data_IF_431324941091
#
_entry.id   IF_431324941091
#
_cell.length_a   1.000
_cell.length_b   1.000
_cell.length_c   1.000
_cell.angle_alpha   90.00
_cell.angle_beta   90.00
_cell.angle_gamma   90.00
#
_symmetry.space_group_name_H-M   'P 1'
#
loop_
_entity.id
_entity.type
_entity.pdbx_description
1 polymer ?
#
# COMPACT_ATOMS: atom_id res chain seq x y z
N UNK A 1 39.33 43.28 -51.07
CA UNK A 1 39.28 43.00 -49.99
C UNK A 1 37.95 42.88 -49.32
N UNK A 2 37.63 41.07 -49.13
CA UNK A 2 36.78 40.36 -49.15
C UNK A 2 36.88 39.78 -47.20
N UNK A 3 35.88 40.48 -46.23
CA UNK A 3 36.22 40.20 -44.88
C UNK A 3 35.57 38.87 -44.35
N UNK A 4 36.25 38.28 -43.83
CA UNK A 4 36.24 37.19 -43.67
C UNK A 4 35.03 37.13 -42.19
N UNK A 5 33.83 36.36 -42.49
CA UNK A 5 32.80 36.24 -41.54
C UNK A 5 33.54 34.92 -40.19
N UNK A 6 33.86 36.08 -38.91
CA UNK A 6 33.83 34.93 -37.99
C UNK A 6 32.87 34.09 -37.65
N UNK A 7 33.02 32.78 -37.55
CA UNK A 7 31.58 31.67 -37.17
C UNK A 7 31.54 32.29 -35.80
N UNK A 8 30.20 32.14 -35.36
CA UNK A 8 29.48 32.36 -33.92
C UNK A 8 29.91 31.17 -33.28
N UNK A 9 30.41 31.56 -32.11
CA UNK A 9 30.87 30.42 -31.04
C UNK A 9 29.27 29.73 -30.14
N UNK A 10 29.64 28.70 -30.90
CA UNK A 10 28.41 27.95 -29.72
C UNK A 10 28.14 28.05 -28.45
N UNK A 11 27.40 28.97 -27.78
CA UNK A 11 26.88 28.76 -26.39
C UNK A 11 26.36 28.07 -25.54
N UNK A 12 26.92 27.81 -24.48
CA UNK A 12 26.51 26.42 -24.07
C UNK A 12 25.42 25.79 -24.08
N UNK A 13 24.82 25.25 -24.86
CA UNK A 13 23.38 24.91 -24.79
C UNK A 13 22.93 24.55 -23.67
N UNK A 14 21.58 24.73 -23.05
CA UNK A 14 20.85 24.52 -22.42
C UNK A 14 20.69 23.03 -22.50
N UNK A 15 20.53 22.46 -23.12
CA UNK A 15 19.93 20.81 -23.66
C UNK A 15 21.20 20.33 -22.81
N UNK A 16 22.83 20.71 -23.11
CA UNK A 16 23.71 19.66 -22.86
C UNK A 16 23.86 19.88 -20.93
N UNK A 17 23.76 21.11 -20.75
CA UNK A 17 23.42 21.65 -19.40
C UNK A 17 22.31 20.70 -18.31
N UNK A 18 21.10 20.24 -19.14
CA UNK A 18 20.29 19.70 -18.40
C UNK A 18 20.49 17.78 -18.82
N UNK A 19 21.22 17.39 -19.62
CA UNK A 19 21.61 15.87 -19.74
C UNK A 19 22.87 16.07 -18.88
N UNK A 20 23.87 17.08 -18.24
CA UNK A 20 24.46 16.67 -17.19
C UNK A 20 24.10 16.49 -16.24
N UNK A 21 23.11 17.54 -15.68
CA UNK A 21 22.47 17.65 -14.28
C UNK A 21 21.40 16.02 -14.18
N UNK A 22 21.16 15.67 -14.71
CA UNK A 22 20.42 14.13 -14.93
C UNK A 22 21.14 12.80 -14.64
N UNK A 23 22.32 13.13 -15.18
CA UNK A 23 23.23 11.85 -15.25
C UNK A 23 24.46 12.41 -14.06
N UNK A 24 24.40 13.30 -13.25
CA UNK A 24 25.05 13.71 -12.12
C UNK A 24 23.96 13.11 -10.72
N UNK A 25 23.01 13.57 -11.40
CA UNK A 25 21.36 13.00 -10.55
C UNK A 25 21.67 11.50 -9.52
N UNK A 26 21.57 10.63 -11.18
CA UNK A 26 22.03 9.06 -10.75
C UNK A 26 23.35 8.60 -10.33
N UNK A 27 24.27 9.56 -10.17
CA UNK A 27 24.84 8.85 -9.00
C UNK A 27 25.30 8.98 -7.73
N UNK A 28 24.32 10.31 -7.62
CA UNK A 28 23.96 10.46 -5.89
C UNK A 28 22.50 9.38 -5.24
N UNK A 29 22.45 8.82 -6.15
CA UNK A 29 20.92 7.73 -5.59
C UNK A 29 21.79 6.69 -5.64
N UNK A 30 23.02 6.00 -5.70
CA UNK A 30 23.20 4.63 -5.10
C UNK A 30 24.46 5.14 -4.15
N UNK A 31 24.76 6.27 -4.00
CA UNK A 31 25.57 6.27 -3.02
C UNK A 31 24.40 6.60 -0.83
N UNK A 32 23.37 6.66 -1.53
CA UNK A 32 22.34 7.05 -0.09
C UNK A 32 21.68 6.09 0.14
N UNK A 33 22.08 4.51 -0.48
CA UNK A 33 20.93 3.73 -0.15
C UNK A 33 19.63 3.72 -0.24
N UNK A 34 18.83 4.77 -1.14
CA UNK A 34 17.73 4.93 -1.31
C UNK A 34 17.17 3.77 -2.77
N UNK A 35 17.58 3.07 -2.54
CA UNK A 35 17.24 1.84 -3.36
C UNK A 35 16.05 2.22 -4.25
N UNK A 36 15.57 2.40 -5.62
CA UNK A 36 14.15 2.46 -6.05
C UNK A 36 13.10 0.94 -5.97
N UNK A 37 11.98 1.46 -5.52
CA UNK A 37 11.49 0.23 -5.55
C UNK A 37 11.42 -1.16 -6.41
N UNK A 38 11.91 -1.74 -6.12
CA UNK A 38 12.64 -3.38 -7.03
C UNK A 38 11.03 -3.32 -7.86
N UNK A 39 11.43 -3.40 -8.99
CA UNK A 39 10.23 -3.58 -9.92
C UNK A 39 9.36 -5.01 -9.75
N UNK A 40 8.08 -4.89 -9.12
CA UNK A 40 7.41 -6.31 -8.95
C UNK A 40 7.16 -6.72 -10.39
N UNK A 41 7.95 -8.34 -10.27
CA UNK A 41 7.82 -8.82 -11.54
C UNK A 41 6.36 -9.83 -11.75
N UNK A 42 5.83 -9.01 -12.85
CA UNK A 42 4.38 -9.50 -12.74
C UNK A 42 3.97 -10.70 -13.34
N UNK A 43 3.10 -11.92 -13.02
CA UNK A 43 3.22 -12.96 -13.75
C UNK A 43 2.32 -12.68 -15.06
N UNK A 44 2.65 -13.30 -16.34
CA UNK A 44 1.94 -12.90 -17.28
C UNK A 44 0.58 -14.04 -17.62
N UNK A 45 0.06 -13.19 -17.26
CA UNK A 45 -1.46 -13.25 -17.72
C UNK A 45 -2.22 -13.16 -18.71
N UNK A 46 -3.10 -13.62 -19.36
CA UNK A 46 -3.08 -14.15 -20.98
C UNK A 46 -4.86 -12.55 -20.93
N UNK A 47 -5.17 -12.52 -19.59
CA UNK A 47 -6.41 -11.46 -19.65
C UNK A 47 -5.88 -10.31 -18.87
N UNK A 48 -6.84 -8.85 -19.72
CA UNK A 48 -6.44 -7.39 -18.85
C UNK A 48 -6.55 -7.62 -17.06
N UNK A 49 -5.16 -7.94 -16.19
CA UNK A 49 -4.99 -7.17 -15.16
C UNK A 49 -4.57 -6.16 -15.48
N UNK A 50 -4.88 -4.85 -14.22
CA UNK A 50 -4.28 -3.70 -14.09
C UNK A 50 -4.08 -3.61 -12.37
N UNK A 51 -3.49 -3.42 -11.99
CA UNK A 51 -2.75 -3.15 -10.51
C UNK A 51 -2.85 -1.42 -10.26
N UNK A 52 -3.92 -0.92 -9.28
CA UNK A 52 -3.87 0.53 -8.77
C UNK A 52 -3.16 0.78 -7.76
N UNK A 53 -1.73 0.67 -7.63
CA UNK A 53 -1.31 1.21 -6.30
C UNK A 53 -1.81 3.09 -5.86
N UNK A 54 -2.69 3.21 -5.18
CA UNK A 54 -2.84 4.47 -4.53
C UNK A 54 -1.55 4.76 -3.37
N UNK A 55 -0.91 5.47 -3.76
CA UNK A 55 0.69 6.30 -2.56
C UNK A 55 0.12 7.85 -2.29
N UNK A 56 -0.70 7.25 -1.03
CA UNK A 56 -1.08 8.34 0.21
C UNK A 56 0.26 9.05 0.49
N UNK A 57 0.61 9.94 -0.20
CA UNK A 57 2.11 10.60 0.25
C UNK A 57 1.79 12.13 1.91
N UNK A 58 0.76 11.44 2.85
CA UNK A 58 0.38 11.94 3.92
C UNK A 58 0.12 11.05 5.03
N UNK A 59 0.19 9.91 4.35
CA UNK A 59 -0.35 8.32 5.69
C UNK A 59 -1.43 7.95 5.29
N UNK A 60 -1.87 6.67 5.32
CA UNK A 60 -3.14 6.08 5.88
C UNK A 60 -3.43 5.49 7.10
N UNK A 61 -3.82 6.17 8.16
CA UNK A 61 -4.56 5.56 9.55
C UNK A 61 -5.24 4.10 8.89
N UNK A 62 -4.66 3.58 8.87
CA UNK A 62 -5.22 1.71 9.15
C UNK A 62 -5.89 1.51 9.68
N UNK A 63 -5.87 2.42 11.11
CA UNK A 63 -6.97 1.44 11.98
C UNK A 63 -8.42 2.36 12.66
N UNK A 64 -7.88 3.75 11.90
CA UNK A 64 -9.34 4.39 11.75
C UNK A 64 -9.74 3.88 10.64
N UNK A 65 -9.25 3.41 9.10
CA UNK A 65 -10.14 2.32 8.50
C UNK A 65 -10.88 1.90 8.21
N UNK A 66 -10.35 0.13 9.64
CA UNK A 66 -11.07 -0.36 10.05
C UNK A 66 -10.71 -1.13 11.08
N UNK A 67 -11.69 -1.24 11.83
CA UNK A 67 -12.23 -1.22 13.13
C UNK A 67 -12.47 -2.27 13.48
N UNK A 68 -12.03 -3.39 14.81
CA UNK A 68 -12.63 -4.15 15.10
C UNK A 68 -13.80 -4.00 16.20
N UNK A 69 -14.81 -5.39 15.60
CA UNK A 69 -15.62 -4.89 16.96
C UNK A 69 -15.95 -5.47 17.88
N UNK A 70 -15.11 -7.04 17.96
CA UNK A 70 -15.31 -7.46 19.44
C UNK A 70 -15.16 -6.88 20.40
N UNK A 71 -15.66 -6.98 21.48
CA UNK A 71 -15.22 -6.37 22.54
C UNK A 71 -13.46 -6.76 23.32
N UNK A 72 -13.07 -7.38 22.79
CA UNK A 72 -11.45 -7.35 23.34
C UNK A 72 -10.56 -6.67 22.53
N UNK A 73 -10.92 -6.90 21.21
CA UNK A 73 -9.99 -6.42 20.27
C UNK A 73 -10.87 -4.46 20.25
N UNK A 74 -11.74 -4.44 20.27
CA UNK A 74 -11.93 -2.49 19.98
C UNK A 74 -11.95 -2.22 21.64
N UNK A 75 -12.09 -2.61 22.55
CA UNK A 75 -11.25 -2.16 23.79
C UNK A 75 -9.43 -2.03 24.09
N UNK A 76 -9.07 -3.02 23.37
CA UNK A 76 -7.41 -2.67 23.21
C UNK A 76 -7.13 -1.86 22.35
N UNK A 77 -8.02 -1.33 21.17
CA UNK A 77 -8.00 -0.27 20.21
C UNK A 77 -8.05 1.03 20.94
N UNK A 78 -9.42 1.03 21.51
CA UNK A 78 -10.08 2.50 22.22
C UNK A 78 -8.88 2.50 23.63
N UNK A 79 -8.04 1.34 24.31
CA UNK A 79 -7.47 1.97 25.46
C UNK A 79 -5.90 2.61 23.94
N UNK A 80 -5.70 1.97 23.13
CA UNK A 80 -4.46 2.47 22.57
C UNK A 80 -4.44 3.88 21.78
N UNK A 81 -6.17 3.84 21.00
CA UNK A 81 -6.35 5.45 20.31
C UNK A 81 -6.29 6.50 21.56
N UNK A 82 -6.96 6.61 22.16
CA UNK A 82 -7.43 7.41 23.39
C UNK A 82 -8.28 8.09 22.22
N UNK A 83 -8.69 9.50 22.47
CA UNK A 83 -9.01 10.56 21.59
C UNK A 83 -9.17 10.33 20.78
N UNK A 84 -8.58 9.37 19.46
CA UNK A 84 -8.45 9.24 18.22
C UNK A 84 -9.48 7.81 17.49
N UNK A 85 -9.97 7.35 19.05
CA UNK A 85 -10.53 6.35 18.50
C UNK A 85 -12.63 6.42 18.19
N UNK A 86 -12.58 5.90 16.94
CA UNK A 86 -13.67 6.09 16.26
C UNK A 86 -14.88 4.99 17.32
N UNK A 87 -16.12 6.05 16.86
CA UNK A 87 -16.92 5.03 18.24
C UNK A 87 -18.68 5.61 17.55
N UNK A 88 -19.50 4.89 17.43
CA UNK A 88 -21.12 5.06 17.60
C UNK A 88 -20.86 5.39 15.92
N UNK A 89 -21.32 6.73 15.70
CA UNK A 89 -22.02 7.33 14.11
C UNK A 89 -20.82 6.98 13.37
N UNK A 90 -19.30 7.20 13.67
CA UNK A 90 -18.09 7.29 13.12
C UNK A 90 -18.06 5.80 12.46
N UNK A 91 -18.11 5.10 12.60
CA UNK A 91 -18.30 3.34 11.91
C UNK A 91 -20.11 3.30 11.14
N UNK A 92 -19.29 2.58 10.49
CA UNK A 92 -20.39 1.73 9.11
C UNK A 92 -20.85 0.74 9.68
N UNK A 93 -21.95 0.12 9.09
CA UNK A 93 -22.67 -1.47 9.12
C UNK A 93 -21.74 -2.42 9.21
N UNK A 94 -21.42 -3.45 10.55
CA UNK A 94 -20.40 -4.26 10.60
C UNK A 94 -20.56 -5.49 9.61
N UNK A 95 -19.08 -5.28 8.85
CA UNK A 95 -18.87 -6.32 7.93
C UNK A 95 -17.75 -7.60 8.55
N UNK A 96 -17.92 -8.78 8.36
CA UNK A 96 -17.04 -10.03 8.80
C UNK A 96 -15.65 -10.33 7.79
N UNK A 97 -14.71 -11.14 8.52
CA UNK A 97 -13.71 -11.34 7.58
C UNK A 97 -14.73 -12.68 7.05
N UNK A 98 -13.00 -13.74 6.51
CA UNK A 98 -13.98 -14.89 6.18
C UNK A 98 -13.87 -16.05 7.58
N UNK A 99 -13.28 -15.81 8.70
CA UNK A 99 -13.37 -16.16 9.91
C UNK A 99 -14.31 -15.50 10.57
N UNK A 100 -15.43 -15.01 10.68
CA UNK A 100 -16.44 -14.64 11.15
C UNK A 100 -16.37 -13.31 12.03
N UNK A 101 -14.79 -12.91 12.10
CA UNK A 101 -14.28 -11.73 13.23
C UNK A 101 -15.18 -9.98 12.71
N UNK A 102 -15.65 -9.64 13.40
CA UNK A 102 -16.65 -8.59 13.12
C UNK A 102 -15.48 -7.07 12.62
N UNK A 103 -15.84 -6.26 11.80
CA UNK A 103 -15.21 -5.31 12.13
C UNK A 103 -16.45 -4.00 11.27
N UNK A 104 -15.57 -2.47 11.00
CA UNK A 104 -16.32 -1.99 10.86
C UNK A 104 -15.74 -0.68 9.88
N UNK A 105 -16.16 -0.13 8.78
CA UNK A 105 -15.34 0.49 8.22
C UNK A 105 -15.53 2.01 8.48
N UNK A 106 -14.40 3.22 8.66
CA UNK A 106 -14.90 4.77 8.90
C UNK A 106 -15.99 4.86 7.87
N UNK A 107 -16.77 6.08 8.64
CA UNK A 107 -17.85 6.82 8.03
C UNK A 107 -18.33 7.01 6.63
N UNK A 108 -17.00 8.07 6.33
CA UNK A 108 -16.59 8.44 5.11
C UNK A 108 -16.28 7.19 4.03
N UNK A 109 -16.54 6.08 4.60
CA UNK A 109 -16.02 4.79 3.91
C UNK A 109 -17.59 3.90 3.33
N UNK A 110 -18.01 4.68 3.05
CA UNK A 110 -19.66 4.24 2.66
C UNK A 110 -19.71 3.05 1.09
N UNK A 111 -18.95 3.48 0.27
CA UNK A 111 -18.99 3.04 -1.35
C UNK A 111 -17.90 1.99 -1.27
N UNK A 112 -17.10 1.99 0.02
CA UNK A 112 -16.50 0.64 0.14
C UNK A 112 -16.89 -0.89 0.75
N UNK A 113 -17.43 -0.19 1.68
CA UNK A 113 -18.77 -0.94 2.63
C UNK A 113 -19.51 -1.57 1.86
N UNK A 114 -20.17 -1.05 0.49
CA UNK A 114 -20.66 -1.31 -0.21
C UNK A 114 -20.07 -2.56 -1.54
N UNK A 115 -18.80 -2.07 -1.29
CA UNK A 115 -18.10 -2.78 -2.38
C UNK A 115 -17.50 -4.44 -1.91
N UNK A 116 -17.55 -4.32 -0.04
CA UNK A 116 -17.22 -5.10 0.58
C UNK A 116 -18.27 -6.40 0.67
N UNK A 117 -19.86 -5.79 0.89
CA UNK A 117 -20.71 -6.40 1.16
C UNK A 117 -21.09 -7.44 -0.26
N UNK A 118 -20.79 -6.71 -1.73
CA UNK A 118 -20.96 -7.14 -2.47
C UNK A 118 -20.40 -7.74 -3.21
N UNK A 119 -18.97 -8.47 -2.51
CA UNK A 119 -17.93 -9.47 -2.58
C UNK A 119 -17.11 -9.04 -3.45
N UNK A 120 -16.61 -7.65 -3.68
CA UNK A 120 -15.91 -6.99 -4.59
C UNK A 120 -14.80 -6.56 -3.92
N UNK A 121 -14.88 -6.64 -2.81
CA UNK A 121 -13.27 -5.78 -2.34
C UNK A 121 -13.03 -6.37 -1.21
N UNK A 122 -11.66 -6.89 -0.83
CA UNK A 122 -10.91 -7.73 0.17
C UNK A 122 -9.77 -7.02 1.20
N UNK A 123 -9.99 -6.78 1.94
CA UNK A 123 -9.35 -6.21 3.25
C UNK A 123 -8.05 -7.38 3.56
N UNK A 124 -6.80 -6.67 3.45
CA UNK A 124 -5.38 -7.74 3.80
C UNK A 124 -4.84 -6.77 5.18
N UNK A 125 -5.17 -7.50 6.00
CA UNK A 125 -4.96 -7.01 7.48
C UNK A 125 -3.77 -7.42 7.73
N UNK A 126 -2.57 -6.29 8.82
CA UNK A 126 -1.54 -6.94 9.08
C UNK A 126 -0.57 -6.61 8.25
N UNK A 127 -0.47 -5.76 7.12
CA UNK A 127 0.49 -5.72 5.93
C UNK A 127 1.31 -4.67 6.56
N UNK A 128 2.74 -4.42 6.15
CA UNK A 128 3.52 -3.15 6.54
C UNK A 128 4.68 -3.34 6.45
N UNK A 129 5.74 -2.39 6.38
CA UNK A 129 6.87 -2.61 7.05
C UNK A 129 7.20 -3.10 8.26
N UNK A 130 8.03 -4.01 8.34
CA UNK A 130 8.35 -4.92 9.73
C UNK A 130 8.85 -3.72 10.49
N UNK A 131 8.56 -3.46 11.90
CA UNK A 131 9.48 -2.63 12.92
C UNK A 131 10.75 -3.09 13.48
N UNK A 132 10.88 -4.22 13.14
CA UNK A 132 11.99 -5.25 13.69
C UNK A 132 13.10 -6.11 12.33
N UNK A 133 13.97 -6.27 12.44
CA UNK A 133 14.65 -7.29 11.35
C UNK A 133 14.10 -8.51 12.13
N UNK A 134 13.58 -9.75 11.18
CA UNK A 134 13.01 -10.72 11.85
C UNK A 134 13.98 -12.35 11.18
N UNK A 135 14.18 -12.81 11.75
CA UNK A 135 15.37 -13.96 11.39
C UNK A 135 14.18 -14.94 10.59
N UNK A 136 15.00 -15.76 9.76
CA UNK A 136 14.15 -17.12 9.04
C UNK A 136 13.76 -18.06 10.25
N UNK A 137 14.70 -18.08 11.10
CA UNK A 137 14.03 -19.22 12.66
C UNK A 137 13.09 -18.59 13.25
N UNK A 138 12.51 -17.60 13.16
CA UNK A 138 11.77 -16.56 14.02
C UNK A 138 10.32 -17.02 13.02
N UNK A 139 10.58 -17.05 11.61
CA UNK A 139 9.72 -16.86 10.91
C UNK A 139 8.75 -18.56 10.66
N UNK A 140 9.77 -19.40 10.71
CA UNK A 140 9.26 -20.71 10.63
C UNK A 140 9.06 -21.34 12.25
N UNK A 141 9.11 -20.62 12.92
CA UNK A 141 8.41 -20.78 14.57
C UNK A 141 7.33 -20.57 14.91
N UNK A 142 6.85 -19.37 13.85
CA UNK A 142 5.49 -18.66 13.85
C UNK A 142 5.52 -17.08 14.71
N UNK A 143 6.50 -16.95 15.17
CA UNK A 143 6.99 -15.64 15.43
C UNK A 143 6.47 -14.74 14.78
N UNK A 144 5.33 -13.68 14.96
CA UNK A 144 4.92 -13.06 13.98
C UNK A 144 5.04 -11.32 15.04
N UNK A 145 5.85 -10.55 13.70
CA UNK A 145 5.80 -9.33 13.70
C UNK A 145 4.41 -8.45 13.81
N UNK A 146 3.76 -8.16 14.50
CA UNK A 146 2.72 -7.08 14.27
C UNK A 146 3.20 -5.72 13.43
N UNK A 147 2.53 -5.77 12.22
CA UNK A 147 2.32 -5.02 11.21
C UNK A 147 0.77 -3.80 11.36
N UNK A 148 1.00 -2.83 11.14
CA UNK A 148 -0.26 -2.18 11.05
C UNK A 148 -0.03 -1.11 9.84
N UNK A 149 -0.54 -2.16 8.84
CA UNK A 149 -0.79 -1.26 7.55
C UNK A 149 -2.04 -2.40 6.55
N UNK A 150 -2.98 -1.26 6.48
CA UNK A 150 -3.74 -2.51 5.88
C UNK A 150 -4.11 -0.95 4.41
N UNK A 151 -4.34 -2.37 3.14
CA UNK A 151 -5.01 -1.97 2.17
C UNK A 151 -4.26 -2.65 0.49
N UNK A 152 -4.82 -3.80 0.28
CA UNK A 152 -4.98 -4.15 -0.96
C UNK A 152 -5.94 -4.41 -1.25
N UNK A 153 -6.70 -3.81 -2.02
CA UNK A 153 -7.74 -3.48 -3.09
C UNK A 153 -7.81 -4.05 -4.07
N UNK A 154 -8.16 -5.55 -3.94
CA UNK A 154 -8.68 -5.66 -5.69
C UNK A 154 -10.43 -5.54 -6.04
N UNK A 155 -10.07 -5.03 -6.62
CA UNK A 155 -11.50 -4.74 -7.71
C UNK A 155 -11.53 -5.63 -8.72
N UNK A 156 -11.74 -6.86 -8.61
CA UNK A 156 -12.28 -7.69 -10.08
C UNK A 156 -13.40 -6.83 -11.32
N UNK A 157 -12.98 -6.28 -12.09
CA UNK A 157 -13.99 -5.63 -13.23
C UNK A 157 -14.28 -6.91 -14.11
N UNK A 158 -14.38 -8.22 -13.89
CA UNK A 158 -15.44 -8.55 -14.73
C UNK A 158 -15.58 -10.15 -14.35
N UNK A 159 -16.78 -10.24 -13.56
CA UNK A 159 -17.84 -11.60 -13.30
C UNK A 159 -17.26 -12.51 -12.51
N UNK A 160 -15.82 -12.65 -11.37
CA UNK A 160 -15.52 -13.13 -10.72
C UNK A 160 -16.30 -13.33 -9.34
N UNK A 161 -17.14 -13.54 -8.49
CA UNK A 161 -17.12 -13.84 -6.93
C UNK A 161 -15.75 -14.32 -6.55
N UNK A 162 -15.60 -13.38 -5.50
CA UNK A 162 -14.16 -13.81 -4.25
C UNK A 162 -14.39 -15.24 -3.89
N UNK A 163 -14.50 -16.29 -4.66
CA UNK A 163 -14.73 -17.76 -4.06
C UNK A 163 -13.58 -18.91 -3.96
N UNK A 164 -12.48 -17.99 -4.02
CA UNK A 164 -11.42 -18.31 -4.02
C UNK A 164 -10.80 -17.89 -2.73
N UNK A 165 -11.11 -18.18 -1.43
CA UNK A 165 -10.16 -17.71 -0.17
C UNK A 165 -8.92 -17.43 -0.89
N UNK A 166 -8.29 -16.35 -0.70
CA UNK A 166 -7.05 -15.90 -0.26
C UNK A 166 -6.28 -16.73 0.54
N UNK A 167 -6.04 -17.79 0.24
CA UNK A 167 -5.21 -18.39 1.64
C UNK A 167 -4.10 -17.61 2.12
N UNK A 168 -4.66 -16.95 3.30
CA UNK A 168 -3.80 -16.34 4.30
C UNK A 168 -3.60 -17.65 5.05
N UNK A 169 -1.63 -18.02 4.64
CA UNK A 169 -0.77 -19.07 4.86
C UNK A 169 -0.35 -18.57 6.43
N UNK A 170 -1.20 -18.11 6.96
CA UNK A 170 -1.20 -18.44 8.23
C UNK A 170 -1.08 -19.94 9.36
N UNK A 171 0.02 -19.87 9.43
CA UNK A 171 0.18 -21.44 10.53
C UNK A 171 -0.88 -20.98 11.46
N UNK A 172 -2.41 -21.93 11.64
CA UNK A 172 -2.98 -21.82 12.81
C UNK A 172 -1.88 -22.85 14.04
N UNK A 173 -1.50 -21.90 14.43
CA UNK A 173 -0.93 -22.56 16.46
C UNK A 173 -1.10 -21.39 17.28
#
# INVERSE_FOLDING_TARGET
>A
MKGDVMPHQHCADRRNFLQLSVRLATLGILGLGLSPARPARAAQASDYKALVCVYLAGGNDGNNLIVPLDAARYTAYQSLRGDLALSGTELLEPIADAAGNPYALHYGLSELNALYNAGRLAVVLNTGMLHRPLTRAEVLQGNSVRLNFCVAVELSASSGQYARPIPLLWPSH
#
